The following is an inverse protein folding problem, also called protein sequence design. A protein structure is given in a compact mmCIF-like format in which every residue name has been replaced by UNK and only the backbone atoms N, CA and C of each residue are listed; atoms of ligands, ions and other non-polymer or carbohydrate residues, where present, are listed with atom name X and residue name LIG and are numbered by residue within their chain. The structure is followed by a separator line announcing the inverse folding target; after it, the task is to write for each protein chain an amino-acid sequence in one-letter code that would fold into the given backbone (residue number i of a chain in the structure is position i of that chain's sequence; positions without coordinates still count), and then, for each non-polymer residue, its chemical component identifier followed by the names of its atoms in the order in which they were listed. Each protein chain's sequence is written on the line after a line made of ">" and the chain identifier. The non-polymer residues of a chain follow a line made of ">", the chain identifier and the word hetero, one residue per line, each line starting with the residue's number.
data_IF_366451404199
#
_entry.id   IF_366451404199
#
_cell.length_a   1.000
_cell.length_b   1.000
_cell.length_c   1.000
_cell.angle_alpha   90.00
_cell.angle_beta   90.00
_cell.angle_gamma   90.00
#
_symmetry.space_group_name_H-M   'P 1'
#
loop_
_entity.id
_entity.type
_entity.pdbx_description
1 polymer ?
#
# COMPACT_ATOMS: atom_id res chain seq x y z
N UNK A 1 52.81 37.26 -44.05
CA UNK A 1 51.54 36.68 -43.56
C UNK A 1 51.14 35.67 -43.95
N UNK A 2 51.70 34.58 -42.39
CA UNK A 2 51.81 32.85 -42.65
C UNK A 2 51.33 32.40 -41.10
N UNK A 3 50.92 33.48 -40.13
CA UNK A 3 51.09 32.89 -38.47
C UNK A 3 49.94 33.48 -37.91
N UNK A 4 48.35 33.89 -38.38
CA UNK A 4 47.38 34.46 -38.03
C UNK A 4 46.08 33.26 -38.24
N UNK A 5 46.64 32.45 -38.49
CA UNK A 5 45.42 31.43 -38.66
C UNK A 5 45.16 30.16 -38.11
N UNK A 6 46.50 29.89 -37.02
CA UNK A 6 46.51 29.08 -36.52
C UNK A 6 45.90 29.56 -34.29
N UNK A 7 45.47 30.76 -34.47
CA UNK A 7 45.48 31.15 -32.89
C UNK A 7 43.89 30.98 -32.84
N UNK A 8 43.05 30.83 -34.20
CA UNK A 8 41.33 30.96 -33.41
C UNK A 8 40.85 29.62 -33.46
N UNK A 9 41.68 28.36 -33.73
CA UNK A 9 40.89 26.94 -33.58
C UNK A 9 41.10 26.48 -32.02
N UNK A 10 42.73 27.00 -31.02
CA UNK A 10 42.46 26.64 -29.61
C UNK A 10 41.51 26.70 -28.96
N UNK A 11 41.24 28.15 -29.09
CA UNK A 11 39.88 28.98 -28.26
C UNK A 11 38.80 28.20 -27.99
N UNK A 12 38.12 27.43 -28.90
CA UNK A 12 36.46 27.21 -29.35
C UNK A 12 36.68 25.46 -28.76
N UNK A 13 37.83 25.04 -27.77
CA UNK A 13 37.94 23.73 -27.52
C UNK A 13 37.77 23.63 -26.08
N UNK A 14 37.52 24.65 -25.31
CA UNK A 14 37.45 24.28 -23.82
C UNK A 14 36.17 24.83 -23.34
N UNK A 15 34.90 24.61 -23.73
CA UNK A 15 34.03 24.99 -23.36
C UNK A 15 32.86 24.18 -23.47
N UNK A 16 33.45 22.37 -23.96
CA UNK A 16 32.12 21.53 -23.49
C UNK A 16 32.37 20.52 -22.26
N UNK A 17 32.99 20.77 -21.09
CA UNK A 17 33.06 20.16 -20.05
C UNK A 17 32.60 20.48 -18.67
N UNK A 18 31.28 21.24 -19.09
CA UNK A 18 30.38 21.26 -17.35
C UNK A 18 29.07 21.29 -17.68
N UNK A 19 28.57 19.41 -17.57
CA UNK A 19 27.77 19.42 -17.18
C UNK A 19 26.93 17.85 -17.03
N UNK A 20 27.65 17.59 -15.98
CA UNK A 20 27.42 16.46 -14.67
C UNK A 20 27.06 16.59 -13.96
N UNK A 21 25.93 17.69 -13.46
CA UNK A 21 25.55 17.35 -12.25
C UNK A 21 24.81 16.26 -11.58
N UNK A 22 25.62 15.56 -10.79
CA UNK A 22 25.04 14.82 -10.62
C UNK A 22 24.05 15.12 -9.30
N UNK A 23 22.51 14.48 -10.15
CA UNK A 23 21.67 14.99 -8.84
C UNK A 23 22.02 13.28 -8.25
N UNK A 24 22.52 13.52 -6.71
CA UNK A 24 22.37 12.47 -5.84
C UNK A 24 21.06 12.56 -5.17
N UNK A 25 20.37 12.33 -5.96
CA UNK A 25 18.76 11.38 -6.15
C UNK A 25 19.28 10.05 -5.11
N UNK A 26 19.39 10.40 -3.81
CA UNK A 26 19.09 8.59 -3.25
C UNK A 26 17.99 8.35 -3.82
N UNK A 27 17.89 6.86 -4.66
CA UNK A 27 17.33 6.03 -4.99
C UNK A 27 16.21 5.84 -3.66
N UNK A 28 15.10 5.54 -3.35
CA UNK A 28 14.35 5.23 -2.07
C UNK A 28 14.44 3.52 -2.89
N UNK A 29 14.48 2.53 -1.75
CA UNK A 29 14.95 1.30 -1.78
C UNK A 29 14.15 0.84 -0.82
N UNK A 30 13.60 1.06 0.14
CA UNK A 30 12.91 0.98 1.81
C UNK A 30 11.29 0.33 1.25
N UNK A 31 11.05 -0.26 2.08
CA UNK A 31 9.16 -0.88 1.58
C UNK A 31 8.80 0.15 2.77
N UNK A 32 7.42 0.85 2.70
CA UNK A 32 6.62 1.72 3.38
C UNK A 32 6.12 0.53 4.13
N UNK A 33 5.56 0.77 5.36
CA UNK A 33 5.51 0.17 6.99
C UNK A 33 3.83 0.27 7.21
N UNK A 34 3.08 -0.72 7.50
CA UNK A 34 1.67 -1.00 7.89
C UNK A 34 1.74 -1.42 9.06
N UNK A 35 1.46 0.13 10.00
CA UNK A 35 1.22 -0.45 11.27
C UNK A 35 -0.31 -0.37 11.93
N UNK A 36 -0.35 -1.77 12.46
CA UNK A 36 -2.51 -1.81 12.55
C UNK A 36 -2.03 -2.33 14.07
N UNK A 37 -0.76 -1.53 15.10
CA UNK A 37 -0.62 -2.41 16.21
C UNK A 37 -1.28 -1.60 17.67
N UNK A 38 -1.39 0.04 17.16
CA UNK A 38 -2.28 0.80 18.12
C UNK A 38 -3.93 0.19 18.56
N UNK A 39 -3.94 0.61 20.26
CA UNK A 39 -4.94 0.45 20.44
C UNK A 39 -6.08 0.52 19.49
N UNK A 40 -6.41 2.04 18.82
CA UNK A 40 -8.02 2.05 18.02
C UNK A 40 -7.69 1.34 16.39
N UNK A 41 -6.44 0.51 16.38
CA UNK A 41 -6.09 -0.23 14.80
C UNK A 41 -7.64 -0.98 14.28
N UNK A 42 -8.44 -1.02 13.35
CA UNK A 42 -9.14 -1.98 12.98
C UNK A 42 -9.34 -1.86 11.91
N UNK A 43 -9.42 -3.12 11.08
CA UNK A 43 -9.63 -4.48 11.87
C UNK A 43 -8.39 -4.71 12.42
N UNK A 44 -8.38 -6.01 13.52
CA UNK A 44 -7.10 -6.27 13.76
C UNK A 44 -7.24 -8.12 13.19
N UNK A 45 -6.17 -8.76 13.33
CA UNK A 45 -6.80 -10.24 13.69
C UNK A 45 -7.55 -10.53 13.82
N UNK A 46 -8.23 -11.94 13.59
CA UNK A 46 -9.54 -12.69 13.96
C UNK A 46 -10.79 -11.79 14.29
N UNK A 47 -11.03 -10.44 13.79
CA UNK A 47 -12.09 -9.52 14.18
C UNK A 47 -13.24 -10.08 13.60
N UNK A 48 -14.49 -9.99 14.73
CA UNK A 48 -15.67 -10.39 14.20
C UNK A 48 -15.93 -9.26 13.82
N UNK A 49 -17.41 -9.02 12.56
CA UNK A 49 -17.95 -8.10 12.00
C UNK A 49 -19.40 -8.24 12.03
N UNK A 50 -20.87 -7.93 12.16
CA UNK A 50 -21.94 -7.91 11.98
C UNK A 50 -22.13 -7.70 10.53
N UNK A 51 -22.92 -8.29 9.82
CA UNK A 51 -23.39 -7.73 8.66
C UNK A 51 -24.14 -6.66 9.12
N UNK A 52 -24.57 -5.39 7.88
CA UNK A 52 -25.29 -4.73 8.12
C UNK A 52 -25.04 -3.55 9.24
N UNK A 53 -23.75 -3.88 9.53
CA UNK A 53 -22.87 -2.54 10.21
C UNK A 53 -21.94 -2.06 9.60
N UNK A 54 -21.47 -0.81 9.65
CA UNK A 54 -21.06 0.62 9.62
C UNK A 54 -19.32 -0.02 10.46
N UNK A 55 -18.26 -0.19 9.93
CA UNK A 55 -17.35 -0.38 10.69
C UNK A 55 -16.34 0.49 10.11
N UNK A 56 -15.04 1.44 10.89
CA UNK A 56 -14.47 1.91 10.59
C UNK A 56 -12.56 1.61 10.53
N UNK A 57 -12.49 0.98 9.38
CA UNK A 57 -10.52 1.08 9.40
C UNK A 57 -9.95 2.33 9.58
N UNK A 58 -8.83 1.40 10.68
CA UNK A 58 -7.75 2.23 10.87
C UNK A 58 -6.43 1.91 10.74
N UNK A 59 -5.51 2.87 10.57
CA UNK A 59 -3.92 2.08 10.08
C UNK A 59 -3.19 3.34 10.23
N UNK A 60 -1.83 3.18 10.52
CA UNK A 60 -0.94 3.53 10.64
C UNK A 60 0.18 3.58 9.17
N UNK A 61 0.33 4.77 8.94
CA UNK A 61 1.47 4.20 7.60
C UNK A 61 2.63 5.12 7.62
N UNK A 62 4.13 4.25 7.39
CA UNK A 62 4.96 5.49 7.30
C UNK A 62 5.78 4.79 6.63
N UNK A 63 6.63 6.35 5.57
CA UNK A 63 7.24 5.75 4.95
C UNK A 63 9.32 6.90 5.27
N UNK A 64 10.23 6.35 4.74
CA UNK A 64 11.13 6.98 4.81
C UNK A 64 11.74 7.88 3.65
N UNK A 65 10.88 8.09 2.64
CA UNK A 65 10.75 9.07 1.83
C UNK A 65 9.28 9.77 1.28
N UNK A 66 8.47 9.15 0.53
CA UNK A 66 7.23 9.31 1.04
C UNK A 66 5.83 8.24 0.61
N UNK A 67 5.15 8.49 1.21
CA UNK A 67 3.62 7.28 0.78
C UNK A 67 2.87 8.21 -0.18
N UNK A 68 2.74 6.99 -1.31
CA UNK A 68 1.86 7.70 -2.12
C UNK A 68 0.31 7.16 -2.49
N UNK A 69 0.03 5.95 -2.00
CA UNK A 69 -1.44 5.56 -2.02
C UNK A 69 -1.88 4.14 -1.16
N UNK A 70 -2.84 3.94 -0.96
CA UNK A 70 -2.99 2.33 -0.40
C UNK A 70 -4.37 2.29 -1.15
N UNK A 71 -4.72 0.46 -0.45
CA UNK A 71 -6.11 0.02 -1.17
C UNK A 71 -5.88 -0.84 -0.04
N UNK A 72 -7.55 -1.39 -0.14
CA UNK A 72 -8.53 -2.06 0.78
C UNK A 72 -9.13 -2.87 0.21
N UNK A 73 -9.26 -4.23 0.50
CA UNK A 73 -9.74 -5.57 -0.37
C UNK A 73 -10.21 -6.48 0.59
N UNK A 74 -11.50 -6.89 0.49
CA UNK A 74 -12.59 -7.52 1.39
C UNK A 74 -12.96 -8.74 0.48
N UNK A 75 -12.67 -9.74 0.84
CA UNK A 75 -12.79 -10.91 -0.04
C UNK A 75 -12.91 -12.37 0.56
N UNK A 76 -14.13 -13.29 0.13
CA UNK A 76 -14.05 -14.21 1.40
C UNK A 76 -13.25 -15.33 0.97
N UNK A 77 -13.16 -16.14 1.94
CA UNK A 77 -11.99 -17.26 2.47
C UNK A 77 -12.79 -18.80 2.71
N UNK A 78 -13.63 -18.34 1.81
CA UNK A 78 -14.60 -19.77 2.40
C UNK A 78 -14.00 -21.10 1.72
N UNK A 79 -13.09 -21.53 1.01
CA UNK A 79 -12.49 -22.42 0.69
C UNK A 79 -10.65 -22.53 1.45
N UNK A 80 -10.63 -21.92 2.25
CA UNK A 80 -8.90 -21.27 2.95
C UNK A 80 -8.53 -21.55 2.04
N UNK A 81 -8.02 -20.20 1.02
CA UNK A 81 -6.90 -20.15 0.19
C UNK A 81 -5.96 -19.17 1.47
N UNK A 82 -5.03 -19.50 0.68
CA UNK A 82 -3.80 -18.17 1.62
C UNK A 82 -3.39 -17.39 0.72
N UNK A 83 -2.97 -16.48 1.75
CA UNK A 83 -2.42 -15.28 1.55
C UNK A 83 -0.67 -15.30 2.07
N UNK A 84 0.22 -15.15 1.63
CA UNK A 84 1.46 -14.95 2.10
C UNK A 84 2.06 -14.24 3.11
N UNK A 85 0.67 -13.08 3.64
CA UNK A 85 1.43 -11.80 4.42
C UNK A 85 0.55 -12.70 5.64
N UNK A 86 -0.57 -14.02 5.57
CA UNK A 86 -1.07 -14.13 6.99
C UNK A 86 -0.52 -14.50 7.88
N UNK A 87 -1.34 -14.26 9.28
CA UNK A 87 -0.70 -15.32 9.94
C UNK A 87 -2.19 -16.08 10.78
N UNK A 88 -1.96 -17.55 10.22
CA UNK A 88 -3.52 -18.03 10.43
C UNK A 88 -3.46 -18.45 11.76
N UNK A 89 -4.23 -17.54 12.80
CA UNK A 89 -4.45 -17.88 14.04
C UNK A 89 -5.57 -17.62 14.72
N UNK A 90 -6.87 -17.93 13.72
CA UNK A 90 -8.57 -17.37 13.68
C UNK A 90 -9.29 -19.03 13.50
N UNK A 91 -10.05 -19.25 14.56
CA UNK A 91 -10.92 -20.34 14.15
C UNK A 91 -11.63 -20.68 12.61
N UNK A 92 -11.69 -21.09 11.66
CA UNK A 92 -12.22 -21.40 10.44
C UNK A 92 -13.01 -21.64 10.53
N UNK A 93 -14.40 -21.62 9.99
CA UNK A 93 -15.79 -22.23 9.66
C UNK A 93 -15.33 -23.31 8.21
N UNK A 94 -15.95 -24.04 8.08
CA UNK A 94 -16.26 -25.16 7.45
C UNK A 94 -16.11 -24.49 6.38
N UNK A 95 -15.32 -25.50 5.13
CA UNK A 95 -15.44 -24.97 3.70
C UNK A 95 -16.56 -25.09 3.03
N UNK A 96 -17.52 -24.24 2.60
CA UNK A 96 -18.22 -23.80 1.69
C UNK A 96 -18.43 -22.75 0.55
N UNK A 97 -19.02 -23.29 -0.44
CA UNK A 97 -19.26 -22.52 -1.98
C UNK A 97 -20.07 -20.88 -1.46
N UNK A 98 -19.20 -20.25 -2.03
CA UNK A 98 -19.87 -18.97 -2.24
C UNK A 98 -21.23 -18.46 -2.80
N UNK A 99 -22.13 -18.08 -2.60
CA UNK A 99 -23.48 -18.02 -2.78
C UNK A 99 -23.78 -16.23 -3.49
N UNK A 100 -23.12 -15.56 -2.28
CA UNK A 100 -23.43 -13.78 -2.17
C UNK A 100 -22.21 -13.68 -1.59
N UNK A 101 -21.03 -13.92 -1.86
CA UNK A 101 -19.81 -12.82 -0.88
C UNK A 101 -20.12 -11.53 -0.52
N UNK A 102 -19.22 -10.66 0.26
CA UNK A 102 -18.77 -9.97 0.23
C UNK A 102 -17.29 -9.38 -1.04
N UNK A 103 -17.64 -8.67 -1.67
CA UNK A 103 -16.46 -8.25 -2.03
C UNK A 103 -16.37 -6.46 -2.15
N UNK A 104 -15.17 -6.13 -1.75
CA UNK A 104 -14.73 -4.58 -1.49
C UNK A 104 -13.54 -4.29 -2.14
N UNK A 105 -13.29 -3.60 -2.92
CA UNK A 105 -11.88 -2.88 -3.54
C UNK A 105 -12.14 -1.09 -3.24
N UNK A 106 -11.41 -0.92 -2.66
CA UNK A 106 -11.29 1.07 -2.89
C UNK A 106 -9.84 0.78 -2.70
N UNK A 107 -9.33 1.65 -3.36
CA UNK A 107 -8.18 2.53 -3.19
C UNK A 107 -7.87 3.81 -2.69
N UNK A 108 -7.24 4.74 -2.04
CA UNK A 108 -7.38 6.24 -1.87
C UNK A 108 -5.53 6.40 -1.81
N UNK A 109 -5.49 7.66 -2.86
CA UNK A 109 -4.30 8.61 -2.97
C UNK A 109 -4.05 9.36 -1.72
N UNK A 110 -2.50 9.17 -1.05
CA UNK A 110 -2.39 9.42 -0.12
C UNK A 110 -1.56 10.85 -0.78
N UNK A 111 -1.96 12.33 0.08
CA UNK A 111 -1.23 13.29 -0.24
C UNK A 111 0.22 13.39 -0.35
N UNK A 112 0.14 14.75 -1.06
CA UNK A 112 1.80 14.23 -1.92
C UNK A 112 3.01 14.33 -0.32
N UNK A 113 3.99 13.99 -0.19
CA UNK A 113 5.39 14.01 0.50
C UNK A 113 4.74 13.97 1.91
N UNK A 114 3.74 13.02 2.09
CA UNK A 114 3.93 12.00 3.44
C UNK A 114 4.34 11.58 3.75
N UNK A 115 4.92 11.84 5.25
CA UNK A 115 6.10 10.35 5.73
C UNK A 115 5.53 9.09 6.50
N UNK A 116 4.11 10.46 6.63
CA UNK A 116 3.66 9.48 8.04
C UNK A 116 1.93 9.69 7.39
N UNK A 117 1.15 8.32 7.43
CA UNK A 117 -0.53 8.93 7.21
C UNK A 117 -1.40 7.96 7.86
N UNK A 118 -2.39 8.57 8.84
CA UNK A 118 -3.31 7.76 9.75
C UNK A 118 -4.25 7.48 8.59
N UNK A 119 -4.25 6.25 8.34
CA UNK A 119 -5.99 5.75 7.46
C UNK A 119 -6.93 5.88 8.52
N UNK A 120 -7.77 6.18 7.72
CA UNK A 120 -9.38 6.40 8.02
C UNK A 120 -10.36 6.21 7.06
N UNK A 121 -10.99 5.11 6.96
CA UNK A 121 -11.88 4.66 5.84
C UNK A 121 -13.35 4.14 6.50
N UNK A 122 -14.29 4.78 6.36
CA UNK A 122 -15.84 4.06 6.71
C UNK A 122 -15.82 2.87 5.47
N UNK A 123 -16.60 1.56 5.99
CA UNK A 123 -16.83 0.52 5.18
C UNK A 123 -18.48 0.48 6.05
N UNK A 124 -19.43 -0.06 4.80
CA UNK A 124 -20.37 -0.94 5.30
C UNK A 124 -20.44 -1.90 4.93
N UNK A 125 -21.10 -2.39 5.52
CA UNK A 125 -20.78 -4.38 5.18
C UNK A 125 -22.34 -4.46 5.03
N UNK A 126 -22.75 -5.07 4.29
CA UNK A 126 -23.96 -5.20 3.47
C UNK A 126 -24.82 -6.29 4.83
N UNK A 127 -26.30 -6.19 4.41
CA UNK A 127 -26.78 -7.12 5.07
C UNK A 127 -27.04 -8.59 4.19
N UNK A 128 -27.01 -8.56 3.29
CA UNK A 128 -27.77 -9.72 2.53
C UNK A 128 -26.48 -10.79 1.72
N UNK A 129 -25.38 -10.32 2.11
CA UNK A 129 -23.90 -11.17 2.00
C UNK A 129 -23.96 -12.40 3.22
N UNK A 130 -23.04 -13.33 2.16
CA UNK A 130 -22.80 -14.62 3.17
C UNK A 130 -22.02 -14.52 4.18
N UNK A 131 -22.48 -14.80 5.50
CA UNK A 131 -21.62 -15.19 6.58
C UNK A 131 -20.47 -15.81 6.55
N UNK A 132 -19.28 -15.44 6.71
CA UNK A 132 -17.67 -16.61 7.57
C UNK A 132 -16.91 -15.41 7.56
N UNK A 133 -15.61 -16.72 7.19
CA UNK A 133 -14.44 -15.92 6.67
C UNK A 133 -13.59 -15.41 5.53
N UNK A 134 -13.64 -14.05 6.12
CA UNK A 134 -12.94 -13.75 5.28
C UNK A 134 -11.78 -13.15 5.00
N UNK A 135 -11.52 -12.29 3.87
CA UNK A 135 -9.64 -11.84 4.33
C UNK A 135 -9.96 -10.03 3.87
N UNK A 136 -9.24 -9.06 4.78
CA UNK A 136 -8.90 -8.23 4.90
C UNK A 136 -7.61 -7.51 4.63
N UNK A 137 -7.50 -7.40 2.96
CA UNK A 137 -6.12 -7.51 2.50
C UNK A 137 -5.95 -5.16 2.75
N UNK A 138 -4.75 -4.93 3.16
CA UNK A 138 -4.09 -3.73 3.12
C UNK A 138 -3.03 -3.64 1.95
N UNK A 139 -3.13 -3.00 0.98
CA UNK A 139 -1.83 -2.93 -0.10
C UNK A 139 -1.20 -1.01 0.06
N UNK A 140 -0.35 -1.49 0.64
CA UNK A 140 0.32 0.24 0.90
C UNK A 140 1.50 0.49 -0.16
N UNK A 141 1.66 1.28 -1.17
CA UNK A 141 2.39 1.67 -2.07
C UNK A 141 3.20 3.13 -1.87
N UNK A 142 4.69 3.14 -1.86
CA UNK A 142 5.04 4.56 -1.94
C UNK A 142 5.53 5.07 -3.14
N UNK A 143 6.01 6.55 -3.18
CA UNK A 143 5.76 7.41 -4.31
C UNK A 143 7.16 6.65 -5.05
N UNK A 144 7.89 5.81 -4.73
CA UNK A 144 9.02 5.23 -6.22
C UNK A 144 8.06 3.62 -6.67
N UNK A 145 7.28 3.40 -5.47
CA UNK A 145 6.58 2.06 -6.49
C UNK A 145 6.63 0.49 -5.11
N UNK A 146 7.26 0.39 -4.55
CA UNK A 146 7.57 -0.30 -3.65
C UNK A 146 6.28 -0.37 -3.39
N UNK A 147 6.13 -1.45 -2.87
CA UNK A 147 4.34 -2.30 -1.83
C UNK A 147 4.83 -3.01 -0.72
N UNK A 148 4.13 -2.99 0.28
CA UNK A 148 3.63 -3.76 1.45
C UNK A 148 2.13 -3.99 1.36
N UNK A 149 2.38 -5.31 1.62
CA UNK A 149 0.58 -5.87 2.00
C UNK A 149 0.64 -7.01 3.51
N UNK A 150 -0.28 -6.42 3.64
CA UNK A 150 -0.45 -7.15 4.76
C UNK A 150 -2.71 -7.49 4.76
N UNK A 151 -2.06 -9.01 4.91
CA UNK A 151 -3.12 -9.55 5.43
C UNK A 151 -4.10 -9.74 6.99
N UNK A 152 -4.99 -9.51 6.68
CA UNK A 152 -5.67 -10.38 8.14
C UNK A 152 -7.09 -11.03 8.06
N UNK A 153 -7.04 -12.30 8.68
CA UNK A 153 -7.72 -12.98 8.54
C UNK A 153 -9.44 -12.42 9.68
N UNK A 154 -10.85 -11.92 9.05
CA UNK A 154 -11.75 -11.85 9.82
C UNK A 154 -13.10 -12.45 9.36
N UNK A 155 -13.87 -12.34 10.44
CA UNK A 155 -15.08 -13.12 10.31
C UNK A 155 -16.50 -11.92 10.27
N UNK A 156 -17.39 -12.59 8.86
CA UNK A 156 -18.49 -11.54 9.45
C UNK A 156 -19.81 -12.56 9.82
N UNK A 157 -20.61 -11.86 10.43
CA UNK A 157 -21.52 -12.58 11.22
C UNK A 157 -23.09 -12.40 10.95
#
# INVERSE_FOLDING_TARGET
>A
MKQTKTLVCVLLAVFALTSCSSDNNEIDTEYPVIDNSASNAFPVQCSEITRGQKITFKAKFTDNAALGSYSLDIHHNFDHHTHSTEVNNCTAEPIKKPVNPMLYINSVTIPNEQKSYEAVQEITIPTDIDPGDYHFMIRLTDKEGWQTIKGLSIKIL
#
